data_IF_505440962548
#
_entry.id   IF_505440962548
#
_cell.length_a   1.000
_cell.length_b   1.000
_cell.length_c   1.000
_cell.angle_alpha   90.00
_cell.angle_beta   90.00
_cell.angle_gamma   90.00
#
_symmetry.space_group_name_H-M   'P 1'
#
loop_
_entity.id
_entity.type
_entity.pdbx_description
1 polymer ?
#
# COMPACT_ATOMS: atom_id res chain seq x y z
N UNK A 1 8.54 -10.66 20.00
CA UNK A 1 7.50 -10.08 19.87
C UNK A 1 6.31 -11.15 18.98
N UNK A 2 5.27 -10.60 19.45
CA UNK A 2 3.75 -11.36 19.64
C UNK A 2 3.29 -10.57 18.01
N UNK A 3 3.34 -10.97 16.88
CA UNK A 3 3.00 -10.27 15.43
C UNK A 3 1.61 -10.59 15.07
N UNK A 4 0.85 -10.13 14.83
CA UNK A 4 0.48 -10.35 13.39
C UNK A 4 0.11 -9.46 12.20
N UNK A 5 -0.61 -9.87 10.78
CA UNK A 5 -0.52 -9.11 9.56
C UNK A 5 -1.80 -9.58 9.88
N UNK A 6 -2.96 -8.63 9.72
CA UNK A 6 -4.29 -8.47 9.61
C UNK A 6 -3.88 -8.55 7.87
N UNK A 7 -4.76 -9.27 6.85
CA UNK A 7 -5.13 -9.56 5.27
C UNK A 7 -6.27 -9.45 4.71
N UNK A 8 -6.40 -9.26 3.56
CA UNK A 8 -7.28 -9.53 3.07
C UNK A 8 -8.52 -11.36 3.55
N UNK A 9 -7.70 -11.73 3.06
CA UNK A 9 -7.75 -13.33 3.10
C UNK A 9 -6.92 -13.99 3.46
N UNK A 10 -6.80 -15.24 3.97
CA UNK A 10 -5.16 -15.67 4.33
C UNK A 10 -5.36 -16.72 2.79
N UNK A 11 -6.00 -17.12 2.53
CA UNK A 11 -6.59 -18.32 0.85
C UNK A 11 -5.71 -17.56 -0.34
N UNK A 12 -5.52 -16.13 -0.15
CA UNK A 12 -5.48 -15.09 -1.50
C UNK A 12 -4.32 -14.87 -1.09
N UNK A 13 -3.22 -14.83 0.09
CA UNK A 13 -1.90 -14.53 0.18
C UNK A 13 -0.55 -15.13 -1.03
N UNK A 14 -0.07 -14.38 -1.61
CA UNK A 14 0.98 -15.68 -2.18
C UNK A 14 2.36 -15.20 -1.61
N UNK A 15 3.42 -15.32 -2.16
CA UNK A 15 4.74 -15.64 -2.09
C UNK A 15 5.34 -14.64 -2.44
N UNK A 16 4.99 -13.86 -3.61
CA UNK A 16 4.98 -12.58 -4.27
C UNK A 16 4.87 -10.85 -3.14
N UNK A 17 4.22 -11.57 -2.35
CA UNK A 17 3.56 -10.14 -1.36
C UNK A 17 4.45 -9.67 -0.37
N UNK A 18 4.94 -8.71 0.00
CA UNK A 18 5.51 -7.66 0.79
C UNK A 18 5.13 -8.38 1.85
N UNK A 19 4.30 -8.89 2.43
CA UNK A 19 3.82 -9.62 3.91
C UNK A 19 4.29 -10.42 3.92
N UNK A 20 4.12 -11.70 2.90
CA UNK A 20 5.11 -12.81 2.74
C UNK A 20 6.74 -12.44 3.28
N UNK A 21 6.99 -11.43 2.78
CA UNK A 21 8.58 -11.26 3.02
C UNK A 21 8.55 -10.54 4.45
N UNK A 22 7.84 -9.48 5.15
CA UNK A 22 8.35 -9.35 6.22
C UNK A 22 8.02 -10.11 7.31
N UNK A 23 6.93 -11.39 7.02
CA UNK A 23 6.71 -12.86 8.13
C UNK A 23 7.74 -13.29 7.81
N UNK A 24 8.54 -13.53 6.84
CA UNK A 24 9.78 -14.34 7.08
C UNK A 24 10.90 -13.41 7.59
N UNK A 25 10.96 -12.19 7.71
CA UNK A 25 11.96 -11.34 8.42
C UNK A 25 11.96 -11.41 10.09
N UNK A 26 10.32 -11.00 10.40
CA UNK A 26 10.19 -11.12 11.90
C UNK A 26 10.65 -12.60 11.86
N UNK A 27 10.09 -13.41 11.49
CA UNK A 27 10.43 -15.00 11.94
C UNK A 27 11.80 -15.37 12.34
N UNK A 28 12.97 -15.44 11.31
CA UNK A 28 14.18 -15.31 11.06
C UNK A 28 14.87 -14.23 12.42
N UNK A 29 13.92 -13.33 12.94
CA UNK A 29 14.60 -12.38 13.71
C UNK A 29 14.44 -13.26 15.52
N UNK A 30 13.42 -14.62 15.45
CA UNK A 30 12.77 -15.29 16.24
C UNK A 30 10.72 -14.44 16.52
N UNK A 31 10.74 -13.60 16.50
CA UNK A 31 9.30 -13.68 16.57
C UNK A 31 8.22 -14.63 16.06
N UNK A 32 7.37 -14.71 17.03
CA UNK A 32 5.87 -14.99 16.88
C UNK A 32 5.10 -14.28 15.85
N UNK A 33 4.57 -15.12 14.86
CA UNK A 33 4.50 -14.49 13.55
C UNK A 33 2.23 -15.38 12.93
N UNK A 34 1.50 -14.74 13.01
CA UNK A 34 -0.10 -14.90 12.86
C UNK A 34 0.05 -14.13 11.20
N UNK A 35 -0.93 -14.78 10.74
CA UNK A 35 -1.95 -14.42 9.84
C UNK A 35 -3.17 -14.74 9.79
N UNK A 36 -4.25 -13.23 9.90
CA UNK A 36 -5.69 -13.06 10.61
C UNK A 36 -6.47 -12.68 9.02
N UNK A 37 -6.81 -13.13 8.55
CA UNK A 37 -8.38 -12.75 7.42
C UNK A 37 -8.97 -11.87 8.04
N UNK A 38 -9.89 -10.69 7.42
CA UNK A 38 -10.72 -10.26 7.73
C UNK A 38 -12.26 -10.53 8.04
N UNK A 39 -12.55 -11.90 8.02
CA UNK A 39 -13.42 -12.85 8.70
C UNK A 39 -13.39 -13.79 10.25
N UNK A 40 -12.04 -13.35 10.17
CA UNK A 40 -11.42 -14.31 11.22
C UNK A 40 -11.69 -14.02 13.06
N UNK A 41 -12.12 -12.48 13.09
CA UNK A 41 -11.85 -11.74 14.23
C UNK A 41 -13.00 -12.09 15.02
N UNK A 42 -13.04 -12.15 16.01
CA UNK A 42 -14.33 -12.69 17.26
C UNK A 42 -14.18 -11.65 18.34
N UNK A 43 -15.21 -10.41 18.64
CA UNK A 43 -15.39 -9.90 19.74
C UNK A 43 -15.91 -11.29 21.09
N UNK A 44 -15.09 -11.42 21.87
CA UNK A 44 -15.67 -12.60 23.07
C UNK A 44 -17.06 -11.99 23.81
N UNK A 45 -18.02 -12.62 24.07
CA UNK A 45 -19.05 -12.18 24.50
C UNK A 45 -19.23 -11.77 26.45
N UNK A 46 -18.49 -12.53 27.18
CA UNK A 46 -18.12 -12.47 28.26
C UNK A 46 -17.29 -11.24 28.92
N UNK A 47 -15.78 -11.38 28.37
CA UNK A 47 -14.73 -10.43 28.83
C UNK A 47 -14.16 -9.23 27.53
N UNK A 48 -15.12 -8.81 27.00
CA UNK A 48 -15.14 -8.00 25.41
C UNK A 48 -13.82 -8.23 25.00
N UNK A 49 -12.78 -9.42 24.68
CA UNK A 49 -11.00 -9.18 24.31
C UNK A 49 -11.90 -9.66 22.82
N UNK A 50 -10.81 -9.21 22.06
CA UNK A 50 -10.91 -9.76 20.51
C UNK A 50 -9.93 -10.87 20.71
N UNK A 51 -10.55 -11.82 19.65
CA UNK A 51 -9.96 -13.04 19.23
C UNK A 51 -9.79 -13.04 17.97
N UNK A 52 -8.64 -13.70 17.25
CA UNK A 52 -8.76 -14.03 16.01
C UNK A 52 -8.57 -15.94 15.64
N UNK A 53 -8.95 -16.53 15.12
CA UNK A 53 -8.91 -17.85 14.45
C UNK A 53 -7.65 -17.01 13.29
N UNK A 54 -6.62 -17.22 13.76
CA UNK A 54 -5.28 -17.62 13.10
C UNK A 54 -4.43 -18.22 12.46
N UNK A 55 -3.73 -18.19 11.12
CA UNK A 55 -2.69 -19.17 10.81
C UNK A 55 -1.25 -19.13 11.35
N UNK A 56 -1.05 -19.50 12.14
CA UNK A 56 0.65 -19.13 12.56
C UNK A 56 1.73 -19.75 11.71
N UNK A 57 2.68 -18.87 11.78
CA UNK A 57 3.59 -18.99 10.31
C UNK A 57 4.62 -19.50 11.01
N UNK A 58 5.36 -20.68 10.22
CA UNK A 58 6.78 -20.99 10.62
C UNK A 58 7.76 -20.97 9.66
N UNK A 59 9.01 -20.55 9.39
CA UNK A 59 9.78 -20.54 8.78
C UNK A 59 11.02 -21.48 9.09
N UNK A 60 11.38 -22.31 8.27
CA UNK A 60 12.30 -23.73 8.51
C UNK A 60 13.54 -23.20 7.79
N UNK A 61 14.86 -23.47 8.03
CA UNK A 61 16.12 -23.16 7.04
C UNK A 61 15.77 -24.06 5.85
N UNK A 62 15.61 -23.81 4.71
CA UNK A 62 15.80 -24.17 3.31
C UNK A 62 14.18 -23.89 2.84
N UNK A 63 13.66 -23.58 3.08
CA UNK A 63 12.06 -23.16 2.98
C UNK A 63 12.43 -21.60 1.65
N UNK A 64 11.96 -22.40 0.41
CA UNK A 64 11.30 -21.41 -0.32
C UNK A 64 9.83 -20.34 0.04
N UNK A 65 9.72 -19.15 -0.54
CA UNK A 65 8.63 -18.50 0.10
C UNK A 65 7.48 -19.05 -0.43
N UNK A 66 7.31 -19.70 -1.90
CA UNK A 66 6.35 -20.65 -1.99
C UNK A 66 5.73 -22.04 -1.50
N UNK A 67 7.37 -22.65 -0.63
CA UNK A 67 6.98 -23.43 0.57
C UNK A 67 6.18 -23.05 1.91
N UNK A 68 7.30 -21.75 2.28
CA UNK A 68 6.28 -21.21 3.49
C UNK A 68 5.13 -20.59 3.61
N UNK A 69 4.83 -20.53 2.28
CA UNK A 69 3.41 -19.36 2.12
C UNK A 69 2.36 -20.65 1.76
N UNK A 70 2.68 -21.69 1.38
CA UNK A 70 1.55 -23.37 1.19
C UNK A 70 1.74 -23.76 2.29
N UNK A 71 2.34 -23.53 3.60
CA UNK A 71 2.58 -24.07 5.04
C UNK A 71 1.72 -23.66 6.00
N UNK A 72 1.74 -22.12 5.45
CA UNK A 72 1.06 -21.18 6.30
C UNK A 72 -0.82 -21.76 5.90
N UNK A 73 -1.25 -21.80 4.90
CA UNK A 73 -2.32 -21.87 4.40
C UNK A 73 -2.94 -22.95 4.51
N UNK A 74 -2.02 -24.36 4.84
CA UNK A 74 -2.18 -26.17 5.06
C UNK A 74 -1.95 -26.37 6.50
N UNK A 75 -1.72 -25.62 7.24
CA UNK A 75 -1.69 -25.36 8.90
C UNK A 75 -2.70 -24.86 9.47
N UNK A 76 -3.35 -26.11 10.83
CA UNK A 76 -4.51 -25.70 11.55
C UNK A 76 -4.46 -24.90 12.40
N UNK A 77 -5.45 -24.01 11.98
CA UNK A 77 -6.01 -22.99 12.58
C UNK A 77 -5.66 -22.71 14.55
N UNK A 78 -5.31 -21.88 14.96
CA UNK A 78 -5.27 -21.40 16.35
C UNK A 78 -5.94 -20.60 16.54
N UNK A 79 -6.54 -20.43 17.53
CA UNK A 79 -7.35 -19.41 18.44
C UNK A 79 -6.57 -18.39 19.00
N UNK A 80 -6.38 -17.03 18.53
CA UNK A 80 -5.12 -16.61 19.78
C UNK A 80 -6.23 -15.11 20.42
N UNK A 81 -5.52 -14.34 21.49
CA UNK A 81 -5.92 -13.60 21.70
C UNK A 81 -5.14 -12.16 21.46
N UNK A 82 -5.81 -11.24 20.29
CA UNK A 82 -5.56 -10.26 19.66
C UNK A 82 -5.14 -9.10 21.08
N UNK A 83 -5.30 -9.13 22.11
CA UNK A 83 -5.36 -8.27 22.86
C UNK A 83 -3.59 -8.33 23.72
N UNK A 84 -3.57 -9.56 23.06
CA UNK A 84 -1.90 -10.22 23.63
C UNK A 84 -0.98 -10.06 22.52
N UNK A 85 -1.01 -9.68 21.60
CA UNK A 85 -0.06 -9.03 20.34
C UNK A 85 0.67 -7.77 20.87
N UNK A 86 1.58 -7.86 20.60
CA UNK A 86 2.68 -6.69 20.49
C UNK A 86 2.43 -6.09 19.41
N UNK A 87 2.09 -6.18 18.51
CA UNK A 87 1.89 -5.62 16.86
C UNK A 87 1.02 -6.06 16.26
N UNK A 88 0.29 -5.59 15.15
CA UNK A 88 -0.58 -5.57 14.55
C UNK A 88 -0.12 -4.59 13.45
N UNK A 89 0.08 -5.39 12.22
CA UNK A 89 0.06 -4.69 11.23
C UNK A 89 -1.10 -4.83 9.90
N UNK A 90 -1.44 -4.28 9.51
CA UNK A 90 -2.45 -3.82 8.72
C UNK A 90 -2.15 -3.75 6.88
N UNK A 91 -2.31 -4.82 6.56
CA UNK A 91 -1.99 -5.43 5.21
C UNK A 91 -3.20 -5.92 4.42
N UNK A 92 -4.51 -5.33 4.42
CA UNK A 92 -5.10 -5.51 3.84
C UNK A 92 -5.75 -4.13 2.96
N UNK A 93 -6.09 -4.02 1.49
CA UNK A 93 -6.33 -3.33 0.68
C UNK A 93 -7.81 -3.15 1.07
N UNK A 94 -8.43 -2.46 1.66
CA UNK A 94 -10.01 -1.72 1.76
C UNK A 94 -10.39 -1.98 0.71
N UNK A 95 -10.01 -1.23 -0.35
CA UNK A 95 -10.59 -1.20 -1.92
C UNK A 95 -10.71 -2.41 -2.33
N UNK A 96 -9.93 -3.22 -2.33
CA UNK A 96 -10.34 -4.85 -3.01
C UNK A 96 -11.74 -5.37 -2.43
N UNK A 97 -11.78 -4.89 -1.10
CA UNK A 97 -13.42 -5.49 -0.53
C UNK A 97 -14.23 -4.74 -1.35
N UNK A 98 -14.26 -3.54 -1.16
CA UNK A 98 -15.33 -2.47 -1.62
C UNK A 98 -16.57 -3.19 -2.58
N UNK A 99 -16.25 -4.29 -3.44
CA UNK A 99 -17.33 -4.84 -4.43
C UNK A 99 -17.56 -5.80 -4.07
N UNK A 100 -16.92 -7.14 -3.51
CA UNK A 100 -17.17 -8.49 -3.39
C UNK A 100 -17.62 -8.43 -2.27
N UNK A 101 -16.77 -7.97 -0.85
CA UNK A 101 -16.64 -8.42 0.31
C UNK A 101 -17.73 -6.24 1.06
N UNK A 102 -17.93 -5.74 0.90
CA UNK A 102 -18.04 -4.66 1.10
C UNK A 102 -18.22 -4.19 3.00
N UNK A 103 -18.31 -5.88 3.30
CA UNK A 103 -18.49 -5.69 5.13
C UNK A 103 -17.51 -5.56 5.54
N UNK A 104 -16.50 -6.28 4.87
CA UNK A 104 -14.75 -6.52 5.02
C UNK A 104 -14.16 -5.66 5.17
N UNK A 105 -14.42 -4.48 3.71
CA UNK A 105 -13.59 -3.41 3.78
C UNK A 105 -13.13 -2.64 4.97
N UNK A 106 -14.09 -1.88 5.74
CA UNK A 106 -13.51 -0.98 7.11
C UNK A 106 -12.96 -1.66 8.28
N UNK A 107 -12.60 -3.31 8.45
CA UNK A 107 -12.95 -4.28 9.54
C UNK A 107 -11.15 -3.54 9.55
N UNK A 108 -10.48 -3.68 9.05
CA UNK A 108 -8.61 -3.30 9.31
C UNK A 108 -9.02 -2.09 10.10
N UNK A 109 -9.29 -1.26 9.91
CA UNK A 109 -9.29 -0.11 10.52
C UNK A 109 -10.13 -0.13 12.17
N UNK A 110 -11.06 -0.88 11.78
CA UNK A 110 -12.20 -0.96 12.53
C UNK A 110 -11.53 -1.79 14.45
N UNK A 111 -10.92 -2.37 13.53
CA UNK A 111 -9.84 -3.59 14.84
C UNK A 111 -8.71 -2.90 15.20
N UNK A 112 -8.29 -2.77 14.17
CA UNK A 112 -6.93 -1.85 14.25
C UNK A 112 -7.12 -0.68 15.52
N UNK A 113 -8.21 0.53 15.39
CA UNK A 113 -8.26 1.21 16.44
C UNK A 113 -8.99 0.83 17.30
N UNK A 114 -9.61 -0.88 17.70
CA UNK A 114 -9.95 -1.38 18.84
C UNK A 114 -8.34 -2.01 19.42
N UNK A 115 -7.77 -2.14 19.00
CA UNK A 115 -6.44 -2.90 19.68
C UNK A 115 -5.43 -1.91 19.70
N UNK A 116 -5.44 -0.53 19.35
CA UNK A 116 -4.87 0.75 19.40
C UNK A 116 -4.72 1.24 21.05
N UNK A 117 -6.59 1.04 20.95
CA UNK A 117 -7.14 1.67 21.91
C UNK A 117 -6.78 1.11 23.47
N UNK A 118 -6.37 -0.47 23.17
CA UNK A 118 -6.25 -1.53 24.36
C UNK A 118 -4.53 -1.61 24.86
N UNK A 119 -3.79 -0.75 23.83
CA UNK A 119 -2.05 -0.76 23.69
C UNK A 119 -1.22 -1.47 23.01
N UNK A 120 -1.78 -2.19 21.76
CA UNK A 120 -1.37 -3.25 20.67
C UNK A 120 -0.80 -1.84 20.05
N UNK A 121 0.74 -2.29 19.39
CA UNK A 121 1.28 -1.25 18.51
C UNK A 121 0.64 -1.56 16.92
N UNK A 122 0.04 -0.86 16.20
CA UNK A 122 -1.19 -1.48 15.23
C UNK A 122 -0.51 -0.49 13.90
N UNK A 123 -0.05 -0.53 12.65
CA UNK A 123 0.70 0.32 11.69
C UNK A 123 0.17 -0.76 10.16
N UNK A 124 0.22 0.28 9.63
CA UNK A 124 0.28 1.94 9.84
C UNK A 124 -0.80 2.35 11.07
N UNK A 125 -0.75 3.68 11.23
CA UNK A 125 -2.24 4.49 12.06
C UNK A 125 -3.38 4.28 11.20
N UNK A 126 -4.39 3.55 12.11
CA UNK A 126 -5.74 2.75 11.63
C UNK A 126 -6.54 4.03 11.13
N UNK A 127 -6.53 5.69 11.93
CA UNK A 127 -7.21 6.72 11.45
C UNK A 127 -7.01 7.46 10.72
N UNK A 128 -5.50 7.19 10.47
CA UNK A 128 -5.07 8.15 9.26
C UNK A 128 -5.58 7.03 7.66
N UNK A 129 -5.05 5.53 7.89
CA UNK A 129 -5.87 4.67 6.87
C UNK A 129 -6.90 4.94 6.33
N UNK A 130 -8.20 5.59 6.66
CA UNK A 130 -8.89 5.64 6.69
C UNK A 130 -9.11 6.94 5.33
N UNK A 131 -8.21 7.95 5.65
CA UNK A 131 -8.35 8.78 4.49
C UNK A 131 -6.58 8.47 3.97
N UNK A 132 -6.15 7.55 3.77
CA UNK A 132 -4.97 7.32 3.03
C UNK A 132 -5.37 6.13 1.73
N UNK A 133 -6.89 5.23 1.93
CA UNK A 133 -7.39 4.26 1.19
C UNK A 133 -8.11 5.57 0.11
N UNK A 134 -8.44 6.54 -0.05
CA UNK A 134 -8.48 7.50 -0.98
C UNK A 134 -7.43 8.20 -1.25
N UNK A 135 -7.41 8.39 -2.99
CA UNK A 135 -6.03 9.32 -3.41
C UNK A 135 -6.78 10.66 -3.46
N UNK A 136 -7.42 10.69 -2.69
CA UNK A 136 -7.73 12.56 -2.12
C UNK A 136 -6.80 12.80 -0.78
N UNK A 137 -6.36 11.71 -0.27
CA UNK A 137 -4.96 11.72 0.45
C UNK A 137 -3.37 12.75 0.09
N UNK A 138 -3.60 12.37 -1.14
CA UNK A 138 -2.83 13.14 -1.92
C UNK A 138 -2.75 14.47 -1.49
N UNK A 139 -4.14 14.99 -1.59
CA UNK A 139 -4.40 16.37 -1.79
C UNK A 139 -4.28 17.23 -0.56
N UNK A 140 -3.58 16.50 0.77
CA UNK A 140 -3.31 17.09 1.85
C UNK A 140 -1.48 17.27 2.19
N UNK A 141 -0.83 17.13 0.56
CA UNK A 141 0.54 17.56 0.92
C UNK A 141 0.66 18.71 0.08
N UNK A 142 1.80 19.32 0.21
CA UNK A 142 1.94 20.82 -0.84
C UNK A 142 1.83 20.78 -2.19
N UNK A 143 1.11 21.57 -2.84
CA UNK A 143 0.99 21.78 -4.18
C UNK A 143 2.09 21.29 -4.80
N UNK A 144 3.24 21.96 -4.47
CA UNK A 144 4.14 21.99 -5.71
C UNK A 144 5.17 20.63 -5.74
N UNK A 145 4.88 18.96 -4.66
CA UNK A 145 5.15 18.21 -5.11
C UNK A 145 3.71 17.27 -5.73
N UNK A 146 2.73 18.02 -6.23
CA UNK A 146 1.81 16.43 -6.37
C UNK A 146 0.80 17.66 -7.74
N UNK A 147 0.20 16.96 -8.73
CA UNK A 147 0.11 16.87 -10.01
C UNK A 147 -1.63 18.37 -9.63
N UNK A 148 -2.09 19.10 -10.42
CA UNK A 148 -3.26 19.77 -10.69
C UNK A 148 -4.45 18.86 -10.60
N UNK A 149 -5.21 18.63 -9.97
CA UNK A 149 -6.16 17.41 -9.76
C UNK A 149 -7.51 18.08 -9.32
N UNK A 150 -8.41 17.58 -9.94
CA UNK A 150 -10.22 17.48 -9.81
C UNK A 150 -10.40 16.32 -9.20
N UNK A 151 -11.21 16.33 -8.41
CA UNK A 151 -12.39 15.70 -7.78
C UNK A 151 -13.67 16.02 -8.14
N UNK A 152 -14.77 15.14 -8.92
CA UNK A 152 -16.11 15.33 -9.57
C UNK A 152 -16.64 14.12 -9.38
N UNK A 153 -17.81 14.50 -10.11
CA UNK A 153 -19.02 13.59 -10.19
C UNK A 153 -19.49 14.54 -11.65
N UNK A 154 -19.15 15.47 -12.04
CA UNK A 154 -19.82 15.94 -12.70
C UNK A 154 -18.82 16.08 -14.07
N UNK A 155 -19.51 15.47 -15.02
CA UNK A 155 -18.53 15.37 -16.49
C UNK A 155 -18.04 16.32 -16.83
N UNK A 156 -19.39 17.74 -16.78
CA UNK A 156 -18.89 18.52 -17.39
C UNK A 156 -17.64 19.68 -16.94
N UNK A 157 -17.52 19.01 -15.65
CA UNK A 157 -16.89 20.03 -14.97
C UNK A 157 -15.24 19.25 -14.90
N UNK A 158 -15.10 17.45 -15.57
CA UNK A 158 -14.38 16.97 -15.93
C UNK A 158 -13.57 17.63 -17.23
N UNK A 159 -14.79 18.00 -18.20
CA UNK A 159 -14.21 18.23 -19.90
C UNK A 159 -13.71 19.83 -19.70
N UNK A 160 -14.78 20.41 -18.80
CA UNK A 160 -13.50 22.19 -18.35
C UNK A 160 -12.66 22.02 -17.69
N UNK A 161 -11.93 20.85 -17.27
CA UNK A 161 -10.51 20.92 -16.09
C UNK A 161 -9.68 20.53 -17.07
N UNK A 162 -9.74 19.40 -18.00
CA UNK A 162 -8.80 18.95 -19.32
C UNK A 162 -8.70 20.03 -20.18
N UNK A 163 -10.05 21.04 -20.79
CA UNK A 163 -9.65 22.31 -20.98
C UNK A 163 -8.52 23.05 -20.62
N UNK A 164 -8.67 23.25 -19.56
CA UNK A 164 -7.76 24.13 -18.88
C UNK A 164 -6.42 23.66 -18.72
N UNK A 165 -5.95 22.15 -18.27
CA UNK A 165 -5.07 21.36 -18.10
C UNK A 165 -4.45 20.79 -19.26
N UNK A 166 -5.33 20.46 -20.73
CA UNK A 166 -4.32 19.66 -21.45
C UNK A 166 -4.79 18.21 -20.89
N UNK A 167 -3.48 17.48 -21.43
CA UNK A 167 -3.31 15.98 -21.00
C UNK A 167 -3.46 15.84 -20.02
N UNK A 168 -4.50 15.07 -19.99
CA UNK A 168 -4.21 14.40 -18.17
C UNK A 168 -5.19 13.01 -18.07
N UNK A 169 -5.31 12.64 -17.00
CA UNK A 169 -5.18 11.26 -16.32
C UNK A 169 -6.86 11.17 -15.32
N UNK A 170 -7.90 10.56 -15.50
CA UNK A 170 -8.56 10.27 -15.08
C UNK A 170 -8.95 9.27 -14.39
N UNK A 171 -9.30 8.90 -13.32
CA UNK A 171 -9.29 7.57 -12.28
C UNK A 171 -10.36 7.54 -11.18
N UNK A 172 -11.05 6.11 -10.90
CA UNK A 172 -11.55 5.94 -9.91
C UNK A 172 -11.12 6.91 -8.31
N UNK A 173 -11.48 7.66 -7.47
CA UNK A 173 -11.12 8.09 -6.37
C UNK A 173 -10.87 7.03 -5.05
N UNK A 174 -11.41 5.93 -5.50
CA UNK A 174 -11.02 4.50 -4.84
C UNK A 174 -11.02 3.69 -5.83
N UNK A 175 -9.25 2.72 -5.78
CA UNK A 175 -9.10 2.39 -6.90
C UNK A 175 -7.64 2.47 -6.49
N UNK A 176 -7.27 0.26 -7.29
CA UNK A 176 -6.09 0.11 -7.14
C UNK A 176 -5.77 -0.51 -8.65
N UNK A 177 -4.22 -0.84 -8.74
CA UNK A 177 -3.55 -1.98 -9.60
C UNK A 177 -4.34 -1.61 -11.61
N UNK A 178 -4.47 -0.09 -11.18
CA UNK A 178 -4.61 0.42 -12.68
C UNK A 178 -6.21 0.57 -12.91
N UNK A 179 -7.01 -0.09 -12.74
CA UNK A 179 -8.33 -0.46 -12.95
C UNK A 179 -9.36 1.17 -13.63
N UNK A 180 -9.78 1.36 -14.11
CA UNK A 180 -10.69 2.31 -14.80
C UNK A 180 -9.59 3.37 -15.03
N UNK A 181 -8.16 3.25 -15.15
CA UNK A 181 -7.10 4.43 -15.52
C UNK A 181 -7.55 4.95 -16.62
N UNK A 182 -7.32 6.21 -17.05
CA UNK A 182 -7.81 6.54 -18.75
C UNK A 182 -6.91 7.73 -18.77
N UNK A 183 -6.02 7.80 -20.03
CA UNK A 183 -6.04 8.94 -20.37
C UNK A 183 -6.70 10.18 -21.15
N UNK A 184 -6.44 11.27 -21.40
CA UNK A 184 -7.14 12.10 -22.23
C UNK A 184 -6.20 13.27 -22.77
N UNK A 185 -6.10 13.19 -24.11
CA UNK A 185 -5.19 14.41 -24.68
C UNK A 185 -5.46 15.49 -24.55
N UNK A 186 -7.01 15.82 -25.02
CA UNK A 186 -7.63 17.03 -24.56
C UNK A 186 -9.35 17.16 -24.43
N UNK A 187 -9.98 17.75 -24.29
CA UNK A 187 -11.23 18.13 -24.21
C UNK A 187 -12.10 17.91 -25.11
N UNK A 188 -11.54 17.74 -26.50
CA UNK A 188 -12.23 17.06 -27.95
C UNK A 188 -12.08 15.18 -28.23
N UNK A 189 -11.20 15.07 -26.95
CA UNK A 189 -10.97 13.43 -26.92
C UNK A 189 -12.56 12.35 -27.46
N UNK A 190 -12.31 11.82 -28.36
CA UNK A 190 -14.07 11.13 -29.05
C UNK A 190 -14.33 10.81 -27.52
N UNK A 191 -13.98 9.83 -27.22
CA UNK A 191 -14.36 8.59 -25.79
C UNK A 191 -13.74 9.32 -24.60
N UNK A 192 -14.22 10.47 -24.45
CA UNK A 192 -14.24 11.17 -23.45
C UNK A 192 -15.53 10.92 -22.45
N UNK A 193 -16.32 11.29 -23.16
CA UNK A 193 -17.99 10.89 -22.03
C UNK A 193 -17.92 9.71 -21.68
N UNK A 194 -17.40 8.41 -22.59
CA UNK A 194 -17.41 7.39 -22.16
C UNK A 194 -16.58 6.82 -21.17
N UNK A 195 -15.07 7.29 -20.96
CA UNK A 195 -14.14 7.24 -20.03
C UNK A 195 -14.45 7.33 -18.55
N UNK A 196 -15.39 8.78 -18.98
CA UNK A 196 -15.94 9.47 -17.79
C UNK A 196 -17.00 8.83 -17.13
N UNK A 197 -17.55 8.87 -17.93
CA UNK A 197 -19.35 7.37 -17.41
C UNK A 197 -18.12 6.18 -17.03
N UNK A 198 -17.46 5.37 -17.37
CA UNK A 198 -17.03 4.29 -16.80
C UNK A 198 -16.37 4.35 -15.61
N UNK A 199 -15.59 5.80 -15.19
CA UNK A 199 -14.75 5.61 -14.23
C UNK A 199 -15.79 6.54 -13.02
N UNK A 200 -16.92 7.08 -13.37
CA UNK A 200 -17.94 7.85 -12.37
C UNK A 200 -18.93 6.39 -12.44
N UNK A 201 -19.04 5.42 -12.45
CA UNK A 201 -19.55 4.37 -12.32
C UNK A 201 -19.27 3.70 -10.57
N UNK A 202 -17.94 3.85 -10.53
CA UNK A 202 -17.39 3.50 -9.41
C UNK A 202 -17.36 4.35 -8.13
N UNK A 203 -17.49 5.58 -8.47
CA UNK A 203 -18.11 7.13 -7.66
C UNK A 203 -18.03 7.99 -7.95
N UNK A 204 -16.51 8.98 -7.48
CA UNK A 204 -16.00 10.18 -7.91
C UNK A 204 -14.89 9.48 -8.20
N UNK A 205 -14.83 10.91 -9.68
CA UNK A 205 -13.32 10.79 -10.27
C UNK A 205 -12.34 11.77 -9.81
N UNK A 206 -11.58 10.99 -10.02
CA UNK A 206 -10.07 12.08 -9.57
C UNK A 206 -9.31 12.44 -11.28
N UNK A 207 -9.13 13.84 -11.36
CA UNK A 207 -8.73 14.12 -12.90
C UNK A 207 -7.36 14.96 -12.93
N UNK A 208 -6.36 14.11 -12.98
CA UNK A 208 -5.31 15.11 -12.52
C UNK A 208 -4.37 15.87 -13.84
N UNK A 209 -4.11 16.36 -13.90
CA UNK A 209 -2.79 16.55 -15.00
C UNK A 209 -1.74 16.07 -15.67
N UNK A 210 -1.85 15.73 -16.64
CA UNK A 210 -0.53 14.39 -17.04
C UNK A 210 0.74 14.97 -16.61
N UNK A 211 1.60 14.34 -15.69
CA UNK A 211 2.91 14.98 -15.46
C UNK A 211 4.01 14.56 -16.63
N UNK A 212 5.10 15.42 -16.82
CA UNK A 212 5.83 15.14 -18.07
C UNK A 212 6.54 13.82 -17.79
N UNK A 213 7.01 12.93 -18.53
CA UNK A 213 8.22 11.88 -18.35
C UNK A 213 7.07 10.73 -17.45
N UNK A 214 6.05 10.99 -17.92
CA UNK A 214 4.69 9.46 -17.38
C UNK A 214 4.85 8.66 -18.12
N UNK A 215 5.15 8.74 -19.28
CA UNK A 215 5.52 7.72 -20.50
C UNK A 215 6.92 6.70 -20.85
N UNK A 216 7.78 7.51 -19.34
CA UNK A 216 9.08 6.59 -19.31
C UNK A 216 8.89 5.87 -17.96
N UNK A 217 7.42 5.93 -17.82
CA UNK A 217 7.06 5.27 -16.14
C UNK A 217 6.95 6.24 -14.94
N UNK A 218 7.22 5.29 -13.66
CA UNK A 218 7.51 5.81 -12.44
C UNK A 218 8.39 5.78 -11.80
N UNK A 219 9.19 6.44 -10.56
CA UNK A 219 9.52 5.81 -9.50
C UNK A 219 8.79 5.14 -8.23
N UNK A 220 9.12 4.09 -8.21
CA UNK A 220 8.15 3.57 -7.15
C UNK A 220 9.28 3.61 -5.53
N UNK A 221 8.85 4.19 -4.74
CA UNK A 221 9.92 4.54 -3.91
C UNK A 221 9.30 4.04 -2.38
N UNK A 222 10.13 2.93 -1.46
CA UNK A 222 9.66 2.78 -0.02
C UNK A 222 10.05 3.87 1.17
N UNK A 223 9.47 4.33 1.64
CA UNK A 223 9.64 4.80 2.92
C UNK A 223 9.05 4.18 4.55
N UNK A 224 9.88 4.39 5.09
CA UNK A 224 9.86 3.87 6.54
C UNK A 224 10.00 4.92 7.50
N UNK A 225 8.70 5.24 8.06
CA UNK A 225 8.88 6.98 9.23
C UNK A 225 9.12 7.84 8.59
N UNK A 226 8.52 8.00 7.25
CA UNK A 226 9.08 9.02 6.72
C UNK A 226 10.17 9.19 6.01
N UNK A 227 10.98 8.65 6.08
CA UNK A 227 12.24 8.24 5.51
C UNK A 227 12.53 7.59 4.15
N UNK A 228 13.15 7.10 3.34
CA UNK A 228 13.37 6.11 2.27
C UNK A 228 14.29 5.25 3.14
N UNK A 229 13.63 3.70 2.81
CA UNK A 229 13.98 2.57 3.35
C UNK A 229 15.11 2.35 2.80
N UNK A 230 15.81 2.21 3.42
CA UNK A 230 17.40 1.91 3.43
C UNK A 230 17.91 0.45 4.03
N UNK A 231 18.79 -0.49 3.54
CA UNK A 231 19.65 -1.52 3.94
C UNK A 231 20.93 -1.60 3.02
N UNK A 232 22.32 -1.44 3.98
CA UNK A 232 23.34 -2.08 3.77
C UNK A 232 24.17 -0.76 2.14
N UNK A 233 23.56 -0.22 2.55
CA UNK A 233 24.15 1.54 1.78
C UNK A 233 23.28 1.36 0.37
N UNK A 234 21.94 0.65 0.27
CA UNK A 234 21.22 0.53 -0.99
C UNK A 234 19.75 0.82 -0.48
N UNK A 235 19.02 1.96 -2.00
CA UNK A 235 17.72 2.32 -1.23
C UNK A 235 16.75 1.58 -1.93
N UNK A 236 15.16 1.31 -0.90
CA UNK A 236 14.63 0.33 -1.49
C UNK A 236 13.48 1.25 -2.77
N UNK A 237 14.47 1.18 -3.78
CA UNK A 237 13.44 1.91 -4.81
C UNK A 237 13.82 1.57 -5.85
N UNK A 238 12.95 1.43 -7.26
CA UNK A 238 13.00 0.75 -8.40
C UNK A 238 12.25 2.09 -9.45
N UNK A 239 12.62 2.02 -10.83
CA UNK A 239 11.18 2.58 -11.94
C UNK A 239 10.82 1.89 -12.24
N UNK A 240 9.24 1.52 -12.57
CA UNK A 240 8.74 0.94 -13.09
C UNK A 240 8.46 1.38 -14.95
N UNK A 241 8.39 0.56 -15.66
CA UNK A 241 8.69 0.96 -17.30
C UNK A 241 7.53 0.45 -17.40
N UNK A 242 6.57 1.31 -18.41
CA UNK A 242 5.95 0.40 -19.71
C UNK A 242 6.08 -0.88 -20.36
N UNK A 243 5.70 -1.61 -20.92
CA UNK A 243 5.75 -2.39 -21.83
C UNK A 243 4.85 -2.35 -23.16
N UNK A 244 5.22 -1.95 -23.97
CA UNK A 244 4.21 -2.03 -25.29
C UNK A 244 3.22 -0.63 -24.95
N UNK A 245 2.18 -0.64 -25.80
CA UNK A 245 1.28 0.51 -25.93
C UNK A 245 0.75 1.06 -24.83
N UNK A 246 0.75 0.33 -23.64
CA UNK A 246 0.06 0.54 -22.14
C UNK A 246 0.81 2.01 -21.65
N UNK A 247 0.32 2.48 -21.28
CA UNK A 247 0.76 3.53 -20.50
C UNK A 247 0.93 3.67 -18.94
N UNK A 248 0.34 2.46 -18.67
CA UNK A 248 0.49 2.01 -17.22
C UNK A 248 1.58 1.07 -16.89
N UNK A 249 2.43 1.59 -15.76
CA UNK A 249 3.81 1.01 -15.51
C UNK A 249 3.75 -0.04 -14.26
N UNK A 250 2.14 0.04 -14.02
CA UNK A 250 1.79 -1.37 -12.42
C UNK A 250 2.57 -2.49 -13.24
N UNK A 251 3.26 -3.22 -12.38
CA UNK A 251 3.70 -4.68 -12.30
C UNK A 251 2.92 -5.19 -13.14
N UNK A 252 1.83 -5.43 -12.20
CA UNK A 252 0.60 -6.32 -12.20
C UNK A 252 -0.52 -6.32 -14.09
N UNK A 253 -0.07 -5.13 -14.72
CA UNK A 253 -0.37 -5.05 -16.47
C UNK A 253 0.71 -5.43 -16.98
N UNK A 254 2.06 -6.04 -16.57
CA UNK A 254 3.11 -6.36 -17.23
C UNK A 254 4.21 -5.00 -17.35
N UNK A 255 4.34 -3.96 -16.43
CA UNK A 255 5.39 -3.49 -16.73
C UNK A 255 6.67 -4.15 -15.83
N UNK A 256 7.51 -3.32 -16.37
CA UNK A 256 9.29 -4.15 -15.81
C UNK A 256 9.71 -3.05 -15.14
N UNK A 257 10.63 -3.54 -13.76
CA UNK A 257 10.78 -3.27 -12.72
C UNK A 257 12.53 -2.70 -13.47
N UNK A 258 13.43 -1.64 -13.34
CA UNK A 258 14.56 -1.52 -13.29
C UNK A 258 15.64 -0.40 -12.47
N UNK A 259 16.62 -0.71 -11.82
CA UNK A 259 17.26 -0.17 -11.18
C UNK A 259 16.89 1.58 -11.52
N UNK A 260 17.00 2.35 -9.89
CA UNK A 260 16.68 3.74 -9.99
C UNK A 260 17.90 4.35 -9.09
N UNK A 261 18.10 5.33 -9.32
CA UNK A 261 19.40 5.92 -8.80
C UNK A 261 18.39 7.00 -8.23
N UNK A 262 18.13 7.47 -6.94
CA UNK A 262 17.67 8.53 -6.31
C UNK A 262 18.52 9.97 -5.70
N UNK A 263 17.80 10.87 -7.26
CA UNK A 263 18.54 12.20 -6.88
C UNK A 263 18.44 13.28 -5.86
N UNK A 264 18.41 14.24 -6.22
CA UNK A 264 17.83 15.72 -5.52
C UNK A 264 16.60 16.09 -5.86
N UNK A 265 15.84 15.97 -6.80
CA UNK A 265 14.52 16.33 -6.90
C UNK A 265 13.76 15.00 -6.07
N UNK A 266 13.79 13.68 -6.35
CA UNK A 266 12.83 12.30 -5.71
C UNK A 266 13.16 12.90 -4.12
N UNK A 267 14.66 13.27 -3.54
CA UNK A 267 15.01 13.36 -2.13
C UNK A 267 13.94 14.91 -1.36
N UNK A 268 13.91 16.27 -2.43
CA UNK A 268 12.61 16.86 -2.14
C UNK A 268 11.68 17.17 -1.95
N UNK A 269 11.28 15.98 -3.11
CA UNK A 269 9.72 15.31 -2.93
C UNK A 269 9.51 14.81 -1.37
N UNK A 270 10.46 13.68 -1.18
CA UNK A 270 10.38 13.53 0.09
C UNK A 270 10.34 14.19 1.12
N UNK A 271 11.82 14.64 1.34
CA UNK A 271 11.38 15.63 2.49
C UNK A 271 10.05 16.35 2.65
N UNK A 272 9.48 17.15 1.74
CA UNK A 272 8.44 17.70 1.47
C UNK A 272 6.86 17.04 2.12
N UNK A 273 7.35 15.69 2.29
CA UNK A 273 6.16 14.76 2.80
C UNK A 273 6.53 14.16 4.08
N UNK A 274 7.86 14.31 4.33
CA UNK A 274 8.34 13.13 5.42
C UNK A 274 7.55 13.93 7.15
N UNK A 275 7.45 15.17 7.34
CA UNK A 275 6.45 15.67 8.46
C UNK A 275 5.40 14.96 8.98
N UNK A 276 4.72 15.35 7.84
CA UNK A 276 3.51 14.59 7.61
C UNK A 276 3.04 13.43 7.90
N UNK A 277 3.95 12.53 6.87
CA UNK A 277 3.68 11.19 6.79
C UNK A 277 3.81 10.64 8.42
N UNK A 278 4.67 11.34 9.06
CA UNK A 278 5.26 10.47 10.64
C UNK A 278 3.70 11.65 11.26
N UNK A 279 3.59 12.35 11.20
CA UNK A 279 2.38 12.86 11.64
C UNK A 279 0.98 12.35 11.96
N UNK A 280 1.00 11.89 10.79
CA UNK A 280 -0.27 10.69 10.49
C UNK A 280 0.04 9.28 10.58
N UNK A 281 1.02 9.18 11.32
CA UNK A 281 1.45 7.85 11.69
C UNK A 281 1.98 6.58 10.37
N UNK A 282 2.16 7.29 9.34
CA UNK A 282 2.48 6.47 8.32
C UNK A 282 4.27 5.39 8.54
N UNK A 283 3.61 4.87 9.39
CA UNK A 283 5.07 3.94 9.13
C UNK A 283 5.97 2.99 8.59
N UNK A 284 4.93 2.47 7.38
CA UNK A 284 5.30 1.87 6.15
C UNK A 284 4.61 2.00 4.52
N UNK A 285 5.40 3.12 3.67
CA UNK A 285 4.18 3.24 2.71
C UNK A 285 5.05 3.21 1.28
N UNK A 286 4.57 2.75 0.23
CA UNK A 286 5.05 3.22 -1.21
C UNK A 286 4.58 4.76 -1.78
N UNK A 287 5.50 5.19 -2.03
CA UNK A 287 4.76 6.65 -2.89
C UNK A 287 5.66 5.94 -4.84
N UNK A 288 4.94 6.93 -5.78
CA UNK A 288 4.87 6.86 -7.15
C UNK A 288 5.25 7.92 -7.46
N UNK A 289 6.07 8.27 -7.98
CA UNK A 289 7.42 9.61 -8.31
C UNK A 289 7.43 9.53 -9.68
N UNK A 290 6.71 10.52 -10.64
CA UNK A 290 6.89 11.20 -12.28
C UNK A 290 7.89 12.71 -11.84
N UNK A 291 9.03 12.81 -12.31
CA UNK A 291 9.87 14.38 -12.23
C UNK A 291 10.03 14.65 -10.80
N UNK A 292 8.72 15.42 -10.63
CA UNK A 292 9.10 16.19 -9.07
C UNK A 292 7.83 16.17 -8.81
N UNK A 293 6.51 15.18 -9.14
CA UNK A 293 5.41 14.96 -8.98
C UNK A 293 5.33 13.55 -8.23
N UNK A 294 4.91 13.82 -6.87
CA UNK A 294 3.87 12.22 -6.04
C UNK A 294 2.77 11.83 -7.13
N UNK A 295 2.41 11.07 -7.85
CA UNK A 295 0.82 10.64 -8.34
C UNK A 295 0.02 9.70 -7.75
N UNK A 296 0.70 8.77 -6.81
CA UNK A 296 -0.04 7.99 -5.78
C UNK A 296 1.02 7.59 -4.12
N UNK A 297 0.07 7.16 -3.27
CA UNK A 297 0.48 7.01 -1.98
C UNK A 297 -0.47 5.49 -1.97
N UNK A 298 1.13 4.34 -1.63
CA UNK A 298 0.42 3.65 -1.06
C UNK A 298 0.59 3.25 0.06
N UNK A 299 -0.42 3.21 1.41
CA UNK A 299 -0.24 3.29 2.62
C UNK A 299 -0.91 2.35 3.37
N UNK A 300 -1.65 1.21 2.71
CA UNK A 300 -2.53 0.07 3.17
C UNK A 300 -1.96 -1.25 2.81
N UNK A 301 -1.38 -1.54 1.29
CA UNK A 301 -1.03 -2.96 1.66
C UNK A 301 0.26 -2.45 0.45
N UNK A 302 1.47 -1.99 0.33
CA UNK A 302 2.07 -1.53 -0.25
C UNK A 302 2.82 -2.45 -1.35
N UNK A 303 2.86 -3.04 -2.37
CA UNK A 303 3.64 -4.23 -2.79
C UNK A 303 4.79 -3.23 -3.54
N UNK A 304 5.70 -4.22 -4.02
CA UNK A 304 6.40 -4.18 -4.92
C UNK A 304 8.09 -4.85 -4.44
N UNK A 305 8.51 -4.52 -3.50
CA UNK A 305 9.35 -5.19 -2.25
C UNK A 305 10.35 -5.85 -3.04
N UNK A 306 9.60 -6.94 -3.62
CA UNK A 306 10.38 -8.15 -4.22
C UNK A 306 11.32 -7.68 -5.13
N UNK A 307 10.99 -6.61 -6.01
CA UNK A 307 11.67 -6.02 -7.23
C UNK A 307 13.50 -5.66 -6.57
N UNK A 308 12.99 -4.63 -5.24
CA UNK A 308 13.95 -4.18 -4.45
C UNK A 308 15.03 -5.58 -4.50
N UNK A 309 14.62 -6.37 -4.12
CA UNK A 309 14.86 -7.44 -3.18
C UNK A 309 15.85 -8.23 -4.67
N UNK A 310 15.30 -8.40 -5.83
CA UNK A 310 15.96 -8.73 -7.27
C UNK A 310 16.88 -8.11 -7.82
N UNK A 311 16.54 -6.67 -8.04
CA UNK A 311 17.35 -5.38 -8.92
C UNK A 311 18.91 -5.34 -7.86
N UNK A 312 18.36 -5.48 -6.69
CA UNK A 312 19.68 -5.33 -6.20
C UNK A 312 20.54 -6.18 -5.35
N UNK A 313 19.91 -7.41 -4.88
CA UNK A 313 20.18 -8.84 -4.36
C UNK A 313 20.32 -8.08 -2.63
N UNK A 314 19.21 -7.77 -2.13
CA UNK A 314 18.75 -7.02 -0.81
C UNK A 314 17.79 -7.57 -0.15
N UNK A 315 17.75 -8.00 0.66
CA UNK A 315 16.57 -7.93 1.41
C UNK A 315 16.74 -6.75 2.83
N UNK A 316 15.65 -5.90 2.12
CA UNK A 316 15.23 -4.70 2.93
C UNK A 316 14.06 -5.27 3.98
N UNK A 317 13.44 -5.74 4.63
CA UNK A 317 12.49 -6.53 5.12
C UNK A 317 13.25 -6.44 6.23
N UNK A 318 13.85 -6.99 7.12
CA UNK A 318 14.66 -6.89 8.45
C UNK A 318 14.94 -5.31 9.03
N UNK A 319 15.16 -4.43 8.13
CA UNK A 319 14.85 -2.57 8.39
C UNK A 319 13.54 -2.76 8.93
N UNK A 320 12.49 -2.65 8.34
CA UNK A 320 11.28 -2.58 8.59
C UNK A 320 10.81 -3.36 9.87
N UNK A 321 11.08 -4.55 10.42
CA UNK A 321 11.12 -5.38 11.62
C UNK A 321 11.77 -4.79 12.71
N UNK A 322 12.95 -4.57 12.44
CA UNK A 322 13.69 -3.82 13.55
C UNK A 322 12.88 -2.14 13.69
N UNK A 323 12.35 -1.65 13.12
CA UNK A 323 11.79 -0.44 13.38
C UNK A 323 10.54 -0.50 14.34
N UNK A 324 9.49 -1.60 13.71
CA UNK A 324 8.92 -2.69 14.59
C UNK A 324 9.00 -2.99 16.02
N UNK A 325 10.05 -3.56 16.24
CA UNK A 325 10.79 -3.81 17.58
C UNK A 325 10.83 -2.52 18.63
N UNK A 326 11.18 -1.20 17.76
CA UNK A 326 11.92 -0.05 18.61
C UNK A 326 10.71 0.28 18.77
N UNK A 327 9.39 0.67 17.59
CA UNK A 327 7.94 0.80 18.10
C UNK A 327 7.34 0.42 19.62
N UNK A 328 7.45 -1.17 19.52
CA UNK A 328 6.76 -2.28 20.72
C UNK A 328 7.91 -1.93 21.88
N UNK A 329 9.36 -1.71 21.37
CA UNK A 329 9.92 -1.66 22.74
C UNK A 329 9.86 -3.47 23.26
N UNK A 330 9.92 -4.12 22.20
CA UNK A 330 10.53 -5.47 22.10
C UNK A 330 12.14 -5.55 21.33
N UNK A 331 12.76 -7.22 21.99
CA UNK A 331 13.82 -7.22 21.27
C UNK A 331 14.15 -8.48 20.93
N UNK A 332 14.85 -8.29 19.86
CA UNK A 332 14.56 -9.84 19.19
C UNK A 332 15.50 -10.98 20.02
#
# INVERSE_FOLDING_TARGET
>A
MRLAFFVKDVATEIDEYATTRLARAALQRGHEVWYVGAEDVELGESDGQLVARAHAAEFTKGDTLESFMRRIKERDIERIVMDDLDALFLRNESVDDLQERPWASPLGVVFGQMLEARGVTVVNDPKSLIRAASKLYLEEFPEKIRPRSLVTRDPEAIKRFVGTVGRSVVKPLYGGRGRNVFMIEDETEANLAQMTEAVLQDGYAIVQEFVEGGEDGDARIFLLEGKILERDGKLAAFRRVPTGTDLRANISVGGRSVPLDIGEVERGVIDAMSEKLVADGMFFVGIDVIGDKVVEINAESTGGIQSVEWLYEIDVCPTVIEALERRTGSKP
#
